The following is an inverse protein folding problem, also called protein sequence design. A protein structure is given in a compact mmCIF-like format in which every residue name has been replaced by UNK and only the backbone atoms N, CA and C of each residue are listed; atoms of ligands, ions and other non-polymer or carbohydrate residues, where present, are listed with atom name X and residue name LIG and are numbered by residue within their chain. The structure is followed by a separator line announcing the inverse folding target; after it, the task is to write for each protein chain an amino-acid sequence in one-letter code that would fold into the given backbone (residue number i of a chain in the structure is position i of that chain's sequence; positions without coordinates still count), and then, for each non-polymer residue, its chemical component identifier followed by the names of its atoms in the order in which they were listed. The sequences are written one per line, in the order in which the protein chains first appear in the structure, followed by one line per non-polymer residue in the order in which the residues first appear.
data_IF_323709059547
#
_entry.id   IF_323709059547
#
_cell.length_a   1.000
_cell.length_b   1.000
_cell.length_c   1.000
_cell.angle_alpha   90.00
_cell.angle_beta   90.00
_cell.angle_gamma   90.00
#
_symmetry.space_group_name_H-M   'P 1'
#
loop_
_entity.id
_entity.type
_entity.pdbx_description
1 polymer ?
#
# COMPACT_ATOMS: atom_id res chain seq x y z
N UNK A 1 -0.85 -14.48 -23.84
CA UNK A 1 0.42 -13.54 -24.06
C UNK A 1 -0.88 -12.04 -23.03
N UNK A 2 -0.18 -12.09 -21.53
CA UNK A 2 -0.99 -10.67 -21.22
C UNK A 2 -0.24 -9.63 -21.90
N UNK A 3 -1.09 -8.98 -22.70
CA UNK A 3 -0.41 -7.77 -22.97
C UNK A 3 0.14 -6.70 -22.11
N UNK A 4 1.59 -6.21 -22.08
CA UNK A 4 2.64 -5.82 -21.70
C UNK A 4 1.82 -4.22 -21.31
N UNK A 5 0.73 -3.85 -21.78
CA UNK A 5 0.14 -2.68 -21.93
C UNK A 5 -0.88 -2.80 -20.71
N UNK A 6 -1.48 -3.29 -19.97
CA UNK A 6 -2.29 -3.38 -19.07
C UNK A 6 -2.59 -2.74 -17.73
N UNK A 7 -3.14 -1.81 -17.34
CA UNK A 7 -3.62 -0.86 -16.47
C UNK A 7 -3.61 -1.16 -15.30
N UNK A 8 -3.57 -1.83 -14.34
CA UNK A 8 -4.15 -2.34 -13.00
C UNK A 8 -4.95 -1.33 -11.95
N UNK A 9 -5.88 -0.74 -11.83
CA UNK A 9 -7.26 -0.10 -10.85
C UNK A 9 -6.55 -0.68 -9.28
N UNK A 10 -6.37 0.51 -8.76
CA UNK A 10 -5.84 0.02 -6.82
C UNK A 10 -7.49 0.92 -6.77
N UNK A 11 -8.01 1.20 -5.87
CA UNK A 11 -9.39 1.49 -5.24
C UNK A 11 -8.96 1.80 -3.97
N UNK A 12 -8.50 3.12 -3.74
CA UNK A 12 -8.47 3.11 -1.60
C UNK A 12 -9.56 4.40 -1.01
N UNK A 13 -10.67 3.87 -1.92
CA UNK A 13 -11.86 4.68 -1.22
C UNK A 13 -11.96 4.20 -0.25
N UNK A 14 -12.46 3.15 0.39
CA UNK A 14 -12.81 2.31 1.58
C UNK A 14 -11.86 2.78 2.70
N UNK A 15 -10.50 3.01 2.43
CA UNK A 15 -9.08 3.18 3.31
C UNK A 15 -8.58 4.97 3.74
N UNK A 16 -8.14 5.00 2.35
CA UNK A 16 -7.44 6.61 2.09
C UNK A 16 -8.57 7.24 2.13
N UNK A 17 -9.58 7.32 1.54
CA UNK A 17 -10.80 8.35 1.35
C UNK A 17 -11.57 8.24 2.28
N UNK A 18 -11.68 7.41 2.80
CA UNK A 18 -12.16 7.53 4.32
C UNK A 18 -11.68 7.90 5.28
N UNK A 19 -10.18 8.59 5.37
CA UNK A 19 -9.56 9.55 6.12
C UNK A 19 -10.28 10.79 6.19
N UNK A 20 -11.01 11.01 5.06
CA UNK A 20 -11.52 12.74 4.71
C UNK A 20 -12.79 12.97 5.86
N UNK A 21 -12.52 14.24 6.26
CA UNK A 21 -13.71 14.66 7.27
C UNK A 21 -15.19 14.33 6.58
N UNK A 22 -15.90 13.60 7.30
CA UNK A 22 -17.04 13.29 6.61
C UNK A 22 -17.77 12.50 6.24
N UNK A 23 -16.36 11.39 5.57
CA UNK A 23 -16.11 10.56 4.73
C UNK A 23 -16.37 9.03 4.96
N UNK A 24 -16.29 8.69 6.61
CA UNK A 24 -17.00 7.12 6.76
C UNK A 24 -17.75 7.02 6.78
N UNK A 25 -17.56 5.48 6.66
CA UNK A 25 -18.66 4.47 5.90
C UNK A 25 -18.81 3.34 6.93
N UNK A 26 -20.55 3.06 7.44
CA UNK A 26 -21.16 1.87 7.94
C UNK A 26 -20.38 0.60 7.02
N UNK A 27 -20.48 -0.61 8.11
CA UNK A 27 -20.31 -1.93 7.39
C UNK A 27 -21.16 -2.22 6.36
N UNK A 28 -22.36 -2.10 5.98
CA UNK A 28 -23.37 -2.23 5.36
C UNK A 28 -23.12 -0.94 3.63
N UNK A 29 -22.07 -0.16 4.04
CA UNK A 29 -21.70 0.61 2.63
C UNK A 29 -20.70 0.26 2.03
N UNK A 30 -19.86 -0.10 2.92
CA UNK A 30 -18.52 -0.76 2.38
C UNK A 30 -18.82 -2.05 1.75
N UNK A 31 -19.82 -2.76 2.00
CA UNK A 31 -19.89 -4.07 1.70
C UNK A 31 -20.58 -3.68 0.42
N UNK A 32 -21.65 -2.58 0.15
CA UNK A 32 -22.29 -2.22 -1.23
C UNK A 32 -21.60 -1.43 -2.16
N UNK A 33 -20.53 -0.37 -1.75
CA UNK A 33 -19.80 -0.03 -2.42
C UNK A 33 -18.73 -1.23 -3.37
N UNK A 34 -18.21 -1.86 -2.15
CA UNK A 34 -17.02 -3.25 -2.45
C UNK A 34 -17.83 -4.19 -3.78
N UNK A 35 -19.07 -4.16 -3.53
CA UNK A 35 -19.84 -5.51 -4.92
C UNK A 35 -19.69 -4.38 -6.15
N UNK A 36 -19.90 -2.91 -5.91
CA UNK A 36 -20.06 -2.40 -7.43
C UNK A 36 -18.94 -2.19 -7.91
N UNK A 37 -17.76 -2.05 -6.93
CA UNK A 37 -16.54 -1.91 -7.67
C UNK A 37 -15.98 -3.44 -7.91
N UNK A 38 -16.47 -4.46 -7.30
CA UNK A 38 -15.85 -6.21 -7.95
C UNK A 38 -16.77 -5.69 -9.29
N UNK A 39 -18.24 -6.05 -9.63
CA UNK A 39 -19.14 -5.59 -10.81
C UNK A 39 -18.06 -4.73 -12.09
N UNK A 40 -17.95 -3.51 -11.34
CA UNK A 40 -16.81 -2.72 -12.60
C UNK A 40 -15.55 -3.31 -12.50
N UNK A 41 -15.24 -4.20 -12.14
CA UNK A 41 -14.07 -4.69 -12.49
C UNK A 41 -12.61 -4.13 -12.03
N UNK A 42 -12.81 -3.60 -10.88
CA UNK A 42 -11.56 -2.63 -10.19
C UNK A 42 -10.46 -3.71 -9.80
N UNK A 43 -9.39 -4.19 -10.14
CA UNK A 43 -8.46 -4.98 -10.06
C UNK A 43 -8.44 -5.57 -8.42
N UNK A 44 -7.85 -4.33 -7.40
CA UNK A 44 -7.54 -4.42 -6.27
C UNK A 44 -8.35 -3.12 -5.50
N UNK A 45 -8.78 -3.55 -4.04
CA UNK A 45 -10.02 -2.76 -3.40
C UNK A 45 -9.50 -3.03 -1.70
N UNK A 46 -8.44 -2.01 -1.44
CA UNK A 46 -8.16 -1.62 -0.21
C UNK A 46 -9.06 -1.32 0.60
N UNK A 47 -9.55 -2.46 1.11
CA UNK A 47 -10.80 -2.57 2.30
C UNK A 47 -10.83 -2.07 3.75
N UNK A 48 -9.18 -1.34 4.03
CA UNK A 48 -9.30 -1.24 5.43
C UNK A 48 -7.96 -1.40 5.79
N UNK A 49 -8.02 -0.78 7.20
CA UNK A 49 -6.70 -0.73 8.30
C UNK A 49 -7.06 -1.91 9.23
N UNK A 50 -6.91 -3.03 9.29
CA UNK A 50 -7.57 -4.22 10.51
C UNK A 50 -7.24 -3.63 11.98
N UNK A 51 -5.99 -3.43 12.15
CA UNK A 51 -5.32 -3.19 13.25
C UNK A 51 -6.00 -1.32 14.18
N UNK A 52 -6.53 -1.21 13.19
CA UNK A 52 -7.23 0.49 13.45
C UNK A 52 -8.20 0.30 14.90
N UNK A 53 -8.95 -0.73 14.21
CA UNK A 53 -10.24 -0.90 15.13
C UNK A 53 -10.48 -2.60 15.16
N UNK A 54 -11.95 -2.56 15.54
CA UNK A 54 -12.86 -3.72 15.66
C UNK A 54 -13.72 -4.09 14.12
N UNK A 55 -13.78 -3.00 14.09
CA UNK A 55 -14.83 -2.51 13.31
C UNK A 55 -14.09 -2.53 11.98
N UNK A 56 -12.96 -2.10 11.73
CA UNK A 56 -12.36 -2.13 10.47
C UNK A 56 -12.00 -3.25 9.93
N UNK A 57 -11.54 -3.87 11.36
CA UNK A 57 -10.84 -5.75 11.10
C UNK A 57 -12.22 -6.56 10.28
N UNK A 58 -13.69 -5.99 11.32
CA UNK A 58 -15.27 -6.66 10.63
C UNK A 58 -15.09 -6.44 9.37
N UNK A 59 -14.54 -5.39 8.74
CA UNK A 59 -15.22 -4.92 7.31
C UNK A 59 -14.01 -5.37 6.29
N UNK A 60 -13.09 -5.62 7.19
CA UNK A 60 -11.82 -5.85 5.80
C UNK A 60 -12.72 -7.35 5.55
N UNK A 61 -12.64 -8.17 6.84
CA UNK A 61 -12.73 -9.59 6.59
C UNK A 61 -14.09 -9.99 6.21
N UNK A 62 -15.47 -9.09 5.81
CA UNK A 62 -16.59 -8.94 5.65
C UNK A 62 -16.19 -9.29 4.68
N UNK A 63 -15.49 -7.94 3.38
CA UNK A 63 -15.41 -7.43 2.18
C UNK A 63 -14.63 -8.88 1.45
N UNK A 64 -13.57 -8.88 2.35
CA UNK A 64 -13.05 -10.55 1.61
C UNK A 64 -13.76 -11.54 1.30
N UNK A 65 -14.63 -11.73 2.06
CA UNK A 65 -15.60 -12.52 1.74
C UNK A 65 -16.69 -12.22 0.26
N UNK A 66 -17.21 -11.24 0.31
CA UNK A 66 -18.00 -11.08 -0.84
C UNK A 66 -17.44 -10.62 -2.06
N UNK A 67 -16.83 -10.36 -2.54
CA UNK A 67 -15.45 -10.08 -3.46
C UNK A 67 -15.18 -11.63 -4.23
N UNK A 68 -15.14 -11.28 -5.45
CA UNK A 68 -15.29 -12.28 -6.54
C UNK A 68 -14.33 -12.25 -7.50
N UNK A 69 -14.35 -11.06 -7.95
CA UNK A 69 -12.90 -10.56 -8.66
C UNK A 69 -11.80 -10.23 -8.84
N UNK A 70 -12.67 -9.01 -7.70
CA UNK A 70 -11.34 -8.04 -7.28
C UNK A 70 -10.24 -8.27 -6.58
N UNK A 71 -9.31 -8.39 -5.78
CA UNK A 71 -8.21 -8.86 -4.71
C UNK A 71 -8.23 -8.24 -3.85
N UNK A 72 -9.03 -8.22 -3.27
CA UNK A 72 -9.37 -7.42 -1.39
C UNK A 72 -7.64 -7.20 -0.87
N UNK A 73 -7.91 -6.11 -0.20
CA UNK A 73 -6.29 -5.55 0.33
C UNK A 73 -6.44 -4.87 1.42
N UNK A 74 -5.83 -5.30 2.70
CA UNK A 74 -5.57 -4.42 4.09
C UNK A 74 -4.57 -3.93 3.73
N UNK A 75 -4.03 -2.74 4.86
CA UNK A 75 -3.23 -1.82 5.36
C UNK A 75 -2.84 -2.50 6.90
N UNK A 76 -0.96 -2.70 6.50
CA UNK A 76 -0.47 -3.11 7.86
C UNK A 76 0.61 -2.09 8.20
N UNK A 77 1.14 -1.51 9.32
CA UNK A 77 2.13 -1.18 9.34
C UNK A 77 3.34 -2.13 9.65
N UNK A 78 4.64 -1.83 9.28
CA UNK A 78 5.78 -2.62 9.52
C UNK A 78 5.89 -3.39 11.14
N UNK A 79 4.84 -4.10 11.57
CA UNK A 79 4.47 -4.66 12.49
C UNK A 79 4.28 -6.46 12.21
N UNK A 80 4.89 -7.60 13.24
CA UNK A 80 4.15 -8.59 13.05
C UNK A 80 2.47 -8.70 13.25
N UNK A 81 2.65 -7.95 14.55
CA UNK A 81 1.07 -7.75 15.24
C UNK A 81 0.19 -7.34 14.16
N UNK A 82 0.32 -6.33 13.05
CA UNK A 82 0.15 -5.59 12.50
C UNK A 82 -0.64 -6.42 11.15
N UNK A 83 0.27 -6.76 10.69
CA UNK A 83 0.58 -8.07 9.71
C UNK A 83 -0.70 -9.51 9.48
N UNK A 84 -0.28 -9.50 10.79
CA UNK A 84 -0.70 -11.38 11.46
C UNK A 84 -2.87 -10.65 11.30
N UNK A 85 -2.67 -9.72 12.40
CA UNK A 85 -3.77 -9.20 11.92
C UNK A 85 -4.99 -8.99 10.80
N UNK A 86 -4.44 -8.21 9.69
CA UNK A 86 -4.34 -7.86 8.27
C UNK A 86 -4.69 -9.30 7.48
N UNK A 87 -3.81 -10.36 7.73
CA UNK A 87 -3.89 -11.91 7.22
C UNK A 87 -4.66 -12.75 7.72
N UNK A 88 -5.36 -12.03 9.25
CA UNK A 88 -6.22 -12.62 9.61
C UNK A 88 -7.69 -12.24 9.10
N UNK A 89 -7.72 -11.03 8.52
CA UNK A 89 -8.61 -10.30 8.11
C UNK A 89 -9.10 -10.70 6.55
N UNK A 90 -8.16 -11.22 6.03
CA UNK A 90 -8.10 -11.45 4.53
C UNK A 90 -8.04 -12.92 3.99
N UNK A 91 -7.92 -13.82 4.89
CA UNK A 91 -7.23 -15.28 4.50
C UNK A 91 -8.65 -15.84 3.95
N UNK A 92 -9.99 -15.18 4.21
CA UNK A 92 -10.66 -15.78 3.58
C UNK A 92 -11.23 -16.24 2.43
N UNK A 93 -10.55 -14.62 1.35
CA UNK A 93 -10.13 -14.69 0.28
C UNK A 93 -9.50 -15.46 -0.74
N UNK A 94 -9.64 -16.26 -1.74
CA UNK A 94 -8.85 -17.29 -2.16
C UNK A 94 -7.58 -16.22 -2.70
N UNK A 95 -7.38 -15.03 -3.38
CA UNK A 95 -6.88 -14.41 -3.44
C UNK A 95 -6.60 -13.05 -2.99
N UNK A 96 -5.75 -12.50 -1.87
CA UNK A 96 -5.75 -11.24 -1.67
C UNK A 96 -4.31 -10.50 -1.19
N UNK A 97 -4.03 -9.52 -0.84
CA UNK A 97 -2.93 -8.46 -1.31
C UNK A 97 -2.73 -8.06 0.66
N UNK A 98 -1.45 -7.99 0.75
CA UNK A 98 -0.77 -7.43 2.58
C UNK A 98 -0.38 -6.13 1.83
N UNK A 99 -0.68 -4.78 2.07
CA UNK A 99 -0.05 -4.02 1.59
C UNK A 99 0.31 -3.19 3.15
N UNK A 100 2.22 -3.12 3.11
CA UNK A 100 2.60 -2.97 4.00
C UNK A 100 3.42 -1.50 3.95
N UNK A 101 3.58 -0.35 4.94
CA UNK A 101 4.62 0.50 4.86
C UNK A 101 5.55 0.68 5.74
N UNK A 102 6.39 1.86 5.48
CA UNK A 102 7.16 2.39 6.70
C UNK A 102 7.79 3.45 5.99
N UNK A 103 7.59 4.98 6.70
CA UNK A 103 8.24 6.17 6.59
C UNK A 103 9.94 5.75 5.96
N UNK A 104 9.89 6.49 4.99
CA UNK A 104 11.19 6.61 4.74
C UNK A 104 12.15 8.15 4.48
N UNK A 105 11.14 9.29 5.23
CA UNK A 105 12.00 10.72 4.50
C UNK A 105 12.84 10.63 6.41
N UNK A 106 13.55 12.02 6.15
CA UNK A 106 14.23 11.57 7.16
C UNK A 106 13.45 12.42 8.28
N UNK A 107 12.41 13.08 8.11
CA UNK A 107 11.67 13.97 9.02
C UNK A 107 11.21 13.07 10.07
N UNK A 108 10.71 12.13 8.87
CA UNK A 108 9.46 11.11 9.48
C UNK A 108 10.31 9.53 10.24
N UNK A 109 11.50 9.34 10.02
CA UNK A 109 12.44 8.62 10.56
C UNK A 109 12.90 8.86 11.88
N UNK A 110 13.09 10.29 11.88
CA UNK A 110 13.82 10.83 13.20
C UNK A 110 12.19 11.78 14.21
N UNK A 111 11.51 11.72 13.96
CA UNK A 111 10.61 12.40 14.78
C UNK A 111 9.29 11.46 15.20
N UNK A 112 8.82 10.60 13.97
CA UNK A 112 7.60 9.59 13.96
C UNK A 112 8.05 8.07 14.75
N UNK A 113 9.35 7.88 13.84
CA UNK A 113 9.65 6.19 14.05
C UNK A 113 10.78 6.24 15.20
N UNK A 114 11.50 7.31 15.25
CA UNK A 114 12.71 7.07 16.09
C UNK A 114 13.65 6.16 15.64
N UNK A 115 13.71 6.21 14.69
CA UNK A 115 14.88 5.19 13.82
C UNK A 115 15.99 5.80 13.34
N UNK A 116 16.87 5.34 12.87
CA UNK A 116 18.06 5.61 12.29
C UNK A 116 17.55 4.87 10.47
N UNK A 117 18.37 5.60 9.59
CA UNK A 117 17.82 4.87 8.13
C UNK A 117 18.43 3.30 7.77
N UNK A 118 19.52 2.59 8.71
CA UNK A 118 19.88 1.37 8.94
C UNK A 118 18.47 0.31 9.27
N UNK A 119 18.16 0.67 11.05
CA UNK A 119 17.33 0.58 11.34
C UNK A 119 15.96 0.13 10.13
N UNK A 120 15.44 1.36 9.32
CA UNK A 120 14.41 1.35 8.42
C UNK A 120 14.62 0.03 7.42
N UNK A 121 15.83 0.23 6.85
CA UNK A 121 16.55 -0.48 6.23
C UNK A 121 15.97 -2.25 6.61
N UNK A 122 16.53 -2.39 7.68
CA UNK A 122 16.44 -3.86 8.22
C UNK A 122 14.78 -4.07 8.74
N UNK A 123 13.93 -3.57 8.76
CA UNK A 123 12.79 -3.35 9.31
C UNK A 123 11.94 -3.71 7.82
N UNK A 124 12.59 -2.83 6.72
CA UNK A 124 11.91 -3.63 5.57
C UNK A 124 12.26 -4.82 5.05
N UNK A 125 12.99 -5.17 5.50
CA UNK A 125 13.56 -6.72 5.36
C UNK A 125 12.67 -7.86 5.56
N UNK A 126 12.80 -7.76 6.92
CA UNK A 126 12.35 -8.04 8.07
C UNK A 126 10.92 -8.29 7.59
N UNK A 127 9.99 -7.18 7.90
CA UNK A 127 8.47 -7.33 7.37
C UNK A 127 8.03 -7.58 6.22
N UNK A 128 8.42 -7.09 5.14
CA UNK A 128 8.32 -7.41 3.41
C UNK A 128 8.20 -8.79 3.70
N UNK A 129 9.10 -9.19 3.91
CA UNK A 129 9.52 -10.94 3.70
C UNK A 129 8.67 -11.80 5.03
N UNK A 130 8.43 -11.07 5.99
CA UNK A 130 7.56 -11.96 6.86
C UNK A 130 5.80 -11.43 6.12
N UNK A 131 5.31 -10.67 5.48
CA UNK A 131 4.30 -10.66 4.91
C UNK A 131 4.28 -11.74 3.77
N UNK A 132 5.50 -11.54 2.70
CA UNK A 132 5.28 -13.00 1.70
C UNK A 132 5.38 -13.98 2.06
N UNK A 133 5.70 -14.53 3.11
CA UNK A 133 5.30 -15.88 3.88
C UNK A 133 4.10 -16.14 3.87
N UNK A 134 3.25 -15.01 4.56
CA UNK A 134 1.53 -15.29 4.67
C UNK A 134 0.44 -15.08 2.75
N UNK A 135 1.06 -14.52 2.06
CA UNK A 135 0.66 -14.43 0.72
C UNK A 135 1.70 -14.06 -0.43
N UNK A 136 1.19 -14.25 -1.57
CA UNK A 136 2.15 -14.01 -2.90
C UNK A 136 2.00 -12.69 -3.46
N UNK A 137 0.97 -12.04 -2.84
CA UNK A 137 0.87 -10.40 -3.43
C UNK A 137 1.01 -9.49 -2.21
N UNK A 138 1.83 -9.09 -2.33
CA UNK A 138 2.19 -8.00 -0.91
C UNK A 138 2.91 -6.65 -2.03
N UNK A 139 2.22 -5.75 -1.42
CA UNK A 139 2.94 -4.60 -1.68
C UNK A 139 3.24 -4.01 -0.56
N UNK A 140 4.56 -2.69 -1.39
CA UNK A 140 5.13 -2.09 -0.30
C UNK A 140 5.22 -0.58 -0.44
N UNK A 141 4.89 0.50 0.53
CA UNK A 141 4.65 1.52 0.60
C UNK A 141 6.04 2.38 1.22
N UNK A 142 7.16 3.27 0.56
CA UNK A 142 8.01 4.21 1.07
C UNK A 142 7.12 5.48 1.76
N UNK A 143 6.51 5.39 2.81
CA UNK A 143 5.57 6.63 3.23
C UNK A 143 6.36 7.76 3.66
N UNK A 144 6.00 8.67 2.75
CA UNK A 144 6.31 10.51 2.76
C UNK A 144 7.22 10.06 1.70
N UNK A 145 7.07 9.11 0.89
CA UNK A 145 8.12 8.95 -0.53
C UNK A 145 8.83 10.49 -1.32
N UNK A 146 7.95 11.26 -1.61
CA UNK A 146 8.66 12.48 -2.70
C UNK A 146 9.21 12.97 -1.64
N UNK A 147 9.51 13.18 -0.06
CA UNK A 147 10.52 14.23 0.93
C UNK A 147 11.40 12.90 1.06
N UNK A 148 11.59 11.83 0.31
CA UNK A 148 12.93 10.72 0.77
C UNK A 148 14.07 11.07 0.10
N UNK A 149 15.24 10.74 0.72
CA UNK A 149 16.16 10.99 0.04
C UNK A 149 16.17 9.74 -1.85
N UNK A 150 16.57 10.58 -2.24
CA UNK A 150 16.83 9.54 -3.38
C UNK A 150 17.44 8.80 -3.81
N UNK A 151 18.58 8.47 -3.61
CA UNK A 151 19.88 7.15 -3.60
C UNK A 151 18.94 6.35 -2.01
N UNK A 152 18.72 6.94 -1.31
CA UNK A 152 17.89 6.28 -0.09
C UNK A 152 16.85 5.46 -0.65
N UNK A 153 15.72 6.05 -1.58
CA UNK A 153 14.72 5.82 -2.17
C UNK A 153 14.98 4.72 -3.06
N UNK A 154 16.00 4.86 -3.90
CA UNK A 154 16.27 3.66 -4.76
C UNK A 154 16.68 2.34 -3.78
N UNK A 155 17.60 2.56 -2.52
CA UNK A 155 17.93 0.92 -1.98
C UNK A 155 17.06 0.49 -1.18
N UNK A 156 15.95 1.31 -0.84
CA UNK A 156 14.85 0.94 0.43
C UNK A 156 13.63 -0.16 -0.91
N UNK A 157 13.69 0.36 -2.24
CA UNK A 157 12.92 0.16 -3.46
C UNK A 157 13.40 -1.32 -3.32
N UNK A 158 14.90 -1.78 -3.96
CA UNK A 158 15.18 -2.51 -4.69
C UNK A 158 15.22 -3.36 -3.22
N UNK A 159 15.28 -3.09 -1.78
CA UNK A 159 15.18 -3.92 -0.97
C UNK A 159 13.80 -5.19 -0.91
N UNK A 160 13.26 -3.88 -1.04
CA UNK A 160 11.92 -4.04 -0.81
C UNK A 160 11.02 -5.45 -1.86
N UNK A 161 11.89 -5.22 -2.98
CA UNK A 161 11.50 -5.89 -4.15
C UNK A 161 12.36 -7.24 -3.87
N UNK A 162 13.69 -7.25 -3.43
CA UNK A 162 14.28 -8.42 -2.62
C UNK A 162 13.87 -9.52 -1.91
N UNK A 163 12.98 -8.31 -0.85
CA UNK A 163 12.38 -9.60 0.02
C UNK A 163 10.69 -9.83 -0.10
N UNK A 164 10.15 -9.52 -1.38
CA UNK A 164 9.00 -10.51 -1.74
C UNK A 164 8.07 -9.23 -2.14
N UNK A 165 8.43 -7.88 -1.96
CA UNK A 165 7.72 -7.37 -3.10
C UNK A 165 6.99 -7.33 -4.28
N UNK A 166 5.71 -7.71 -4.84
CA UNK A 166 5.82 -7.29 -5.98
C UNK A 166 5.17 -5.94 -6.44
N UNK A 167 4.71 -5.56 -5.68
CA UNK A 167 3.87 -4.11 -6.11
C UNK A 167 5.06 -3.12 -5.16
N UNK A 168 5.82 -1.95 -5.97
CA UNK A 168 5.71 -0.88 -4.90
C UNK A 168 4.89 0.20 -4.99
N UNK A 169 4.93 1.15 -4.11
CA UNK A 169 3.73 2.23 -4.29
C UNK A 169 4.67 3.32 -3.72
N UNK A 170 4.67 4.43 -4.53
CA UNK A 170 5.05 5.36 -3.89
C UNK A 170 4.50 7.05 -3.66
N UNK A 171 3.94 7.11 -2.78
CA UNK A 171 3.08 7.83 -1.99
C UNK A 171 3.74 9.42 -2.16
N UNK A 172 2.60 10.60 -2.83
CA UNK A 172 2.67 11.76 -2.10
C UNK A 172 2.10 12.17 -1.32
N UNK A 173 2.34 11.52 0.12
CA UNK A 173 1.51 11.77 1.57
C UNK A 173 1.47 13.02 2.02
N UNK A 174 1.70 13.74 1.28
CA UNK A 174 1.42 15.10 1.69
C UNK A 174 0.89 16.06 1.03
N UNK A 175 0.46 15.72 -0.55
CA UNK A 175 0.31 16.46 -1.73
C UNK A 175 1.23 17.27 -2.16
N UNK A 176 2.44 17.71 -2.15
CA UNK A 176 3.24 18.36 -2.48
C UNK A 176 3.92 18.63 -3.57
N UNK A 177 3.64 17.43 -4.37
CA UNK A 177 4.89 17.39 -5.03
C UNK A 177 3.94 18.31 -6.58
N UNK A 178 4.87 18.60 -7.58
CA UNK A 178 3.94 19.19 -8.80
C UNK A 178 4.55 17.80 -9.93
N UNK A 179 3.78 17.31 -10.66
CA UNK A 179 3.87 16.47 -11.73
C UNK A 179 5.35 16.20 -12.68
N UNK A 180 6.23 17.14 -12.99
CA UNK A 180 7.46 17.25 -13.21
C UNK A 180 8.57 16.57 -12.29
N UNK A 181 8.25 16.90 -11.18
CA UNK A 181 9.12 16.27 -9.85
C UNK A 181 8.82 14.89 -9.70
N UNK A 182 7.54 14.51 -9.35
CA UNK A 182 7.16 13.32 -10.17
C UNK A 182 7.36 12.24 -10.85
N UNK A 183 7.23 13.00 -12.16
CA UNK A 183 7.98 11.96 -13.03
C UNK A 183 9.67 11.68 -13.30
N UNK A 184 10.30 12.71 -12.34
CA UNK A 184 11.75 12.46 -12.45
C UNK A 184 12.05 11.51 -11.02
N UNK A 185 11.15 11.06 -10.27
CA UNK A 185 11.06 10.30 -9.01
C UNK A 185 11.13 8.59 -9.99
N UNK A 186 10.09 8.71 -10.79
CA UNK A 186 9.69 7.97 -11.29
C UNK A 186 10.88 7.28 -12.66
N UNK A 187 11.08 7.87 -13.26
CA UNK A 187 12.40 8.45 -14.33
C UNK A 187 13.94 7.57 -13.00
N UNK A 188 14.03 8.04 -12.17
CA UNK A 188 15.16 7.39 -11.63
C UNK A 188 15.22 6.32 -11.03
N UNK A 189 14.06 5.88 -10.39
CA UNK A 189 13.58 4.62 -10.18
C UNK A 189 13.68 3.58 -10.94
N UNK A 190 13.25 3.84 -11.95
CA UNK A 190 13.29 3.41 -13.38
C UNK A 190 14.85 2.94 -14.01
N UNK A 191 14.98 3.71 -13.74
CA UNK A 191 17.07 3.65 -14.44
C UNK A 191 18.06 3.15 -13.22
N UNK A 192 17.49 3.41 -11.94
CA UNK A 192 18.19 2.90 -11.25
C UNK A 192 18.49 1.53 -10.10
N UNK A 193 17.31 1.46 -10.28
CA UNK A 193 16.80 0.28 -9.55
C UNK A 193 16.62 -0.83 -10.33
N UNK A 194 17.44 -2.20 -10.66
CA UNK A 194 17.68 -2.95 -11.78
C UNK A 194 16.84 -4.11 -11.65
N UNK A 195 15.71 -4.28 -10.37
CA UNK A 195 14.29 -5.12 -10.68
C UNK A 195 13.16 -4.67 -10.87
N UNK A 196 13.08 -3.25 -10.85
CA UNK A 196 11.79 -2.26 -10.55
C UNK A 196 10.76 -3.06 -12.07
N UNK A 197 11.01 -3.83 -13.12
CA UNK A 197 10.58 -3.98 -13.87
C UNK A 197 9.48 -5.11 -13.50
N UNK A 198 9.56 -5.45 -12.11
CA UNK A 198 8.85 -6.43 -11.51
C UNK A 198 7.03 -5.89 -10.95
N UNK A 199 7.61 -4.92 -10.89
CA UNK A 199 6.74 -4.00 -9.55
C UNK A 199 6.41 -2.73 -9.52
N UNK A 200 5.81 -1.94 -10.69
CA UNK A 200 5.50 -0.25 -10.18
C UNK A 200 4.03 -0.39 -10.46
N UNK A 201 3.43 0.53 -9.19
CA UNK A 201 2.15 1.02 -9.48
C UNK A 201 2.26 2.62 -9.03
N UNK A 202 1.86 3.44 -9.53
CA UNK A 202 2.10 4.60 -9.05
C UNK A 202 0.48 5.25 -8.86
N UNK A 203 0.70 5.41 -7.13
CA UNK A 203 -0.86 6.30 -6.67
C UNK A 203 -0.54 7.89 -6.34
N UNK A 204 -1.01 8.87 -6.71
CA UNK A 204 -0.72 9.73 -6.11
C UNK A 204 -2.39 9.61 -5.20
N UNK A 205 -2.02 10.00 -3.90
CA UNK A 205 -3.31 10.41 -3.41
C UNK A 205 -3.94 11.49 -3.59
N UNK A 206 -5.34 11.42 -3.35
CA UNK A 206 -5.94 12.96 -3.75
C UNK A 206 -5.75 13.90 -2.84
N UNK A 207 -5.40 14.96 -3.02
CA UNK A 207 -4.66 15.96 -2.53
C UNK A 207 -5.92 16.44 -1.14
N UNK A 208 -5.96 16.11 -0.21
CA UNK A 208 -6.45 17.18 0.94
C UNK A 208 -7.21 18.40 0.31
N UNK A 209 -8.17 19.12 0.67
CA UNK A 209 -8.45 20.56 0.52
C UNK A 209 -7.52 21.19 1.46
N UNK A 210 -6.79 21.70 0.89
CA UNK A 210 -6.54 22.61 2.02
C UNK A 210 -7.45 23.54 2.59
N UNK A 211 -7.59 23.40 3.63
CA UNK A 211 -8.29 24.75 4.88
C UNK A 211 -7.97 25.72 4.92
#
# INVERSE_FOLDING_TARGET
MASKDRVFIFDTTMRDGEQSPGASMSLEEKISISRVFDELGIDIIEAGFPIASPGDFEAVSAISKVLKKSIPCGLARHSKKDIDRCYEALKHAPRFRIHTFISTSPLHMKHKLNKTPEQVYESIKEHVTYARNLTDDVEWSCEDGTRTDMDYMCKTVELAIKSGAKTINIPDTVGYTVPSEFTKIIETLLNKVPNIDLSLIHISEPTRPNE
#
